data_IF_083567938116
#
_entry.id   IF_083567938116
#
_cell.length_a   1.000
_cell.length_b   1.000
_cell.length_c   1.000
_cell.angle_alpha   90.00
_cell.angle_beta   90.00
_cell.angle_gamma   90.00
#
_symmetry.space_group_name_H-M   'P 1'
#
loop_
_entity.id
_entity.type
_entity.pdbx_description
1 polymer ?
#
# COMPACT_ATOMS: atom_id res chain seq x y z
N UNK A 1 42.46 17.73 -37.80
CA UNK A 1 42.18 16.28 -37.21
C UNK A 1 41.58 16.69 -36.03
N UNK A 2 41.84 17.94 -35.30
CA UNK A 2 40.89 18.38 -34.08
C UNK A 2 39.40 18.25 -34.01
N UNK A 3 38.89 18.66 -34.91
CA UNK A 3 36.99 19.13 -35.15
C UNK A 3 36.47 17.53 -35.12
N UNK A 4 37.09 16.39 -35.99
CA UNK A 4 36.25 15.42 -36.00
C UNK A 4 35.98 14.30 -34.95
N UNK A 5 37.24 14.54 -33.65
CA UNK A 5 37.13 14.02 -32.35
C UNK A 5 36.02 14.65 -31.47
N UNK A 6 36.35 15.73 -31.61
CA UNK A 6 34.61 16.53 -30.93
C UNK A 6 33.29 16.39 -31.19
N UNK A 7 32.69 15.86 -32.40
CA UNK A 7 32.06 15.38 -33.18
C UNK A 7 31.63 13.87 -32.33
N UNK A 8 32.27 13.28 -32.55
CA UNK A 8 32.65 11.96 -32.34
C UNK A 8 32.11 12.12 -30.51
N UNK A 9 32.77 12.52 -29.48
CA UNK A 9 32.71 12.87 -28.29
C UNK A 9 31.20 13.45 -27.65
N UNK A 10 30.78 14.62 -28.46
CA UNK A 10 29.71 14.66 -28.27
C UNK A 10 28.01 14.14 -28.56
N UNK A 11 28.82 13.25 -29.81
CA UNK A 11 27.36 12.08 -30.13
C UNK A 11 27.57 11.00 -29.08
N UNK A 12 28.39 10.44 -28.42
CA UNK A 12 28.81 9.55 -27.32
C UNK A 12 28.17 10.06 -26.14
N UNK A 13 28.09 11.23 -25.69
CA UNK A 13 27.25 11.65 -24.66
C UNK A 13 25.75 11.80 -25.15
N UNK A 14 25.47 12.35 -26.05
CA UNK A 14 24.15 12.25 -26.41
C UNK A 14 23.34 10.72 -26.43
N UNK A 15 23.98 9.54 -26.50
CA UNK A 15 23.62 8.14 -26.74
C UNK A 15 23.82 7.64 -25.60
N UNK A 16 24.36 7.90 -24.24
CA UNK A 16 23.98 8.08 -23.10
C UNK A 16 22.46 8.05 -22.74
N UNK A 17 22.74 9.63 -23.08
CA UNK A 17 21.28 10.38 -22.20
C UNK A 17 20.00 9.67 -22.31
N UNK A 18 20.24 8.86 -23.22
CA UNK A 18 18.72 8.04 -24.17
C UNK A 18 18.33 6.46 -23.64
N UNK A 19 19.49 6.31 -23.24
CA UNK A 19 18.89 4.85 -22.55
C UNK A 19 18.22 4.89 -20.77
N UNK A 20 18.41 5.84 -20.24
CA UNK A 20 17.76 6.08 -19.08
C UNK A 20 16.44 6.22 -18.77
N UNK A 21 15.69 4.81 -19.87
CA UNK A 21 14.11 4.91 -19.70
C UNK A 21 14.09 3.44 -18.45
N UNK A 22 13.86 3.77 -17.85
CA UNK A 22 13.83 2.89 -16.25
C UNK A 22 12.49 1.91 -16.43
N UNK A 23 12.48 1.15 -16.48
CA UNK A 23 11.39 -0.06 -16.36
C UNK A 23 11.33 -0.57 -15.48
N UNK A 24 11.67 0.17 -13.76
CA UNK A 24 11.95 0.23 -12.42
C UNK A 24 11.37 0.07 -11.92
N UNK A 25 9.33 1.07 -12.43
CA UNK A 25 8.12 0.07 -11.70
C UNK A 25 7.63 -1.03 -11.48
N UNK A 26 8.11 -1.74 -12.47
CA UNK A 26 7.18 -3.09 -12.57
C UNK A 26 8.04 -4.19 -12.00
N UNK A 27 9.23 -4.08 -11.81
CA UNK A 27 10.15 -4.67 -10.86
C UNK A 27 10.11 -5.03 -9.15
N UNK A 28 9.12 -3.56 -8.96
CA UNK A 28 8.80 -3.67 -7.85
C UNK A 28 7.58 -3.38 -7.25
N UNK A 29 6.48 -3.63 -8.34
CA UNK A 29 5.24 -3.73 -7.60
C UNK A 29 5.08 -5.23 -7.28
N UNK A 30 4.69 -5.48 -6.32
CA UNK A 30 4.03 -6.68 -5.53
C UNK A 30 2.39 -6.27 -5.57
N UNK A 31 1.64 -7.62 -5.46
CA UNK A 31 0.69 -7.90 -5.44
C UNK A 31 0.23 -8.68 -4.19
N UNK A 32 -0.80 -7.81 -3.34
CA UNK A 32 -1.58 -7.98 -2.10
C UNK A 32 -2.35 -8.02 -2.07
N UNK A 33 -3.29 -8.70 -1.16
CA UNK A 33 -4.36 -8.88 -0.97
C UNK A 33 -4.82 -8.50 0.37
N UNK A 34 -5.99 -7.82 0.67
CA UNK A 34 -6.49 -7.37 1.92
C UNK A 34 -7.05 -8.12 2.30
N UNK A 35 -7.54 -9.01 3.43
CA UNK A 35 -8.76 -9.50 3.85
C UNK A 35 -9.47 -9.10 5.08
N UNK A 36 -11.02 -8.51 5.13
CA UNK A 36 -11.28 -8.22 5.93
C UNK A 36 -12.59 -9.04 6.81
N UNK A 37 -12.25 -9.23 8.09
CA UNK A 37 -12.76 -10.05 8.86
C UNK A 37 -13.51 -9.85 9.98
N UNK A 38 -14.98 -10.28 10.32
CA UNK A 38 -15.39 -9.99 12.04
C UNK A 38 -14.26 -11.00 12.74
N UNK A 39 -13.79 -9.81 14.06
CA UNK A 39 -12.91 -10.54 14.96
C UNK A 39 -13.68 -11.49 15.58
N UNK A 40 -15.24 -11.96 15.55
CA UNK A 40 -15.72 -12.32 16.34
C UNK A 40 -16.54 -13.98 16.02
N UNK A 41 -16.60 -13.58 14.81
CA UNK A 41 -17.03 -14.72 13.69
C UNK A 41 -16.56 -15.30 13.12
N UNK A 42 -15.04 -14.44 12.41
CA UNK A 42 -14.24 -15.09 11.94
C UNK A 42 -15.23 -14.59 10.43
N UNK A 43 -16.17 -14.33 10.32
CA UNK A 43 -17.07 -14.11 8.64
C UNK A 43 -16.11 -12.94 8.16
N UNK A 44 -16.33 -13.20 6.74
CA UNK A 44 -15.98 -11.55 5.73
C UNK A 44 -16.67 -10.77 6.07
N UNK A 45 -16.29 -9.85 5.84
CA UNK A 45 -16.72 -8.13 5.38
C UNK A 45 -17.04 -7.38 4.56
N UNK A 46 -18.32 -7.83 3.67
CA UNK A 46 -18.52 -7.55 2.58
C UNK A 46 -18.83 -6.04 2.68
N UNK A 47 -18.39 -5.22 1.23
CA UNK A 47 -18.86 -3.70 1.17
C UNK A 47 -17.95 -2.82 2.29
N UNK A 48 -17.08 -3.08 2.90
CA UNK A 48 -16.18 -2.62 3.80
C UNK A 48 -15.27 -1.87 2.89
N UNK A 49 -15.14 -0.12 3.37
CA UNK A 49 -14.28 0.44 2.76
C UNK A 49 -13.05 0.44 2.94
N UNK A 50 -11.80 0.04 2.36
CA UNK A 50 -10.19 -0.19 2.38
C UNK A 50 -9.62 1.14 2.02
N UNK A 51 -9.16 1.94 3.41
CA UNK A 51 -8.18 2.84 2.98
C UNK A 51 -7.01 2.64 3.02
N UNK A 52 -6.30 2.92 1.43
CA UNK A 52 -4.67 2.10 1.82
C UNK A 52 -3.62 3.92 1.63
N UNK A 53 -3.19 4.11 2.39
CA UNK A 53 -1.78 4.88 2.96
C UNK A 53 -0.82 4.89 2.79
N UNK A 54 0.17 5.94 2.10
CA UNK A 54 1.51 5.19 2.22
C UNK A 54 2.21 6.19 3.09
N UNK A 55 3.03 6.00 4.29
CA UNK A 55 3.72 6.65 4.95
C UNK A 55 5.08 7.52 4.31
N UNK A 56 4.88 8.49 4.62
CA UNK A 56 6.23 8.91 4.01
C UNK A 56 6.62 10.49 5.11
N UNK A 57 8.00 10.02 4.94
CA UNK A 57 8.77 10.89 6.02
C UNK A 57 8.36 12.64 5.78
N UNK A 58 7.67 12.99 7.25
CA UNK A 58 7.61 14.73 7.16
C UNK A 58 8.51 15.37 8.12
N UNK A 59 8.91 16.42 7.99
CA UNK A 59 9.53 17.08 9.30
C UNK A 59 8.50 17.74 10.11
N UNK A 60 8.20 18.00 11.10
CA UNK A 60 9.07 17.20 12.42
C UNK A 60 8.33 15.50 12.38
N UNK A 61 7.53 15.51 11.65
CA UNK A 61 6.68 13.85 11.57
C UNK A 61 6.48 13.35 10.51
N UNK A 62 6.07 11.93 11.16
CA UNK A 62 5.55 11.29 9.52
C UNK A 62 4.29 11.97 9.41
N UNK A 63 3.85 11.72 7.53
CA UNK A 63 2.99 11.79 7.47
C UNK A 63 2.24 10.85 6.27
N UNK A 64 0.95 10.59 6.04
CA UNK A 64 0.31 9.45 5.70
C UNK A 64 -0.16 9.83 5.00
N UNK A 65 -0.05 10.01 3.40
CA UNK A 65 -1.03 10.15 2.25
C UNK A 65 -1.43 9.22 1.48
N UNK A 66 -2.93 9.47 1.37
CA UNK A 66 -3.89 8.35 0.86
C UNK A 66 -3.47 8.16 -0.37
N UNK A 67 -3.53 6.97 -1.08
CA UNK A 67 -3.28 6.66 -2.19
C UNK A 67 -4.26 5.79 -2.92
N UNK A 68 -4.77 5.86 -2.39
CA UNK A 68 -6.26 4.48 -3.03
C UNK A 68 -7.64 4.70 -1.89
N UNK A 69 -8.44 3.84 -2.29
CA UNK A 69 -9.90 3.65 -1.69
C UNK A 69 -10.76 3.41 -2.61
N UNK A 70 -10.62 1.46 -1.63
CA UNK A 70 -11.67 0.04 -2.28
C UNK A 70 -12.76 -0.33 -1.57
N UNK A 71 -13.35 -1.45 -1.69
CA UNK A 71 -14.93 -1.73 -0.93
C UNK A 71 -13.97 -3.34 -1.13
N UNK A 72 -14.47 -4.12 -0.16
CA UNK A 72 -14.55 -5.12 -0.20
C UNK A 72 -15.37 -6.46 -0.74
N UNK A 73 -15.09 -7.07 -1.55
CA UNK A 73 -15.96 -8.13 -2.20
C UNK A 73 -17.00 -8.88 -1.30
N UNK A 74 -17.32 -9.90 -2.36
CA UNK A 74 -18.20 -10.95 -1.63
C UNK A 74 -17.53 -12.07 -0.55
N UNK A 75 -16.30 -11.91 -0.88
CA UNK A 75 -15.41 -12.25 -0.09
C UNK A 75 -14.78 -11.80 0.89
N UNK A 76 -14.98 -11.06 1.46
CA UNK A 76 -14.34 -9.44 2.24
C UNK A 76 -12.82 -9.18 2.02
N UNK A 77 -12.26 -9.17 0.72
CA UNK A 77 -11.65 -8.89 0.02
C UNK A 77 -10.98 -7.71 -1.16
N UNK A 78 -9.85 -7.24 -0.91
CA UNK A 78 -9.36 -6.06 -1.78
C UNK A 78 -7.97 -6.71 -2.32
N UNK A 79 -7.59 -6.93 -3.99
CA UNK A 79 -6.35 -7.29 -4.01
C UNK A 79 -5.73 -5.87 -5.39
N UNK A 80 -4.96 -5.87 -4.76
CA UNK A 80 -4.01 -4.52 -5.36
C UNK A 80 -2.49 -4.31 -5.68
N UNK A 81 -2.17 -3.91 -6.76
CA UNK A 81 -0.61 -4.02 -6.60
C UNK A 81 0.06 -2.90 -6.17
N UNK A 82 1.40 -2.82 -5.07
CA UNK A 82 1.79 -2.00 -4.06
C UNK A 82 3.02 -1.91 -4.91
N UNK A 83 3.73 -0.34 -4.60
CA UNK A 83 5.62 -0.58 -4.27
C UNK A 83 6.04 -1.29 -3.25
N UNK A 84 6.89 -2.21 -3.61
CA UNK A 84 7.88 -3.02 -2.63
C UNK A 84 8.40 -2.44 -1.24
N UNK A 85 8.75 -1.05 -1.94
CA UNK A 85 9.69 -0.38 -1.46
C UNK A 85 9.08 1.10 -0.61
N UNK A 86 8.08 0.94 -0.50
CA UNK A 86 7.11 1.85 0.27
C UNK A 86 6.00 1.30 1.91
N UNK A 87 6.21 2.14 2.63
CA UNK A 87 5.40 1.82 3.83
C UNK A 87 4.04 2.27 3.82
N UNK A 88 3.16 1.21 3.95
CA UNK A 88 1.89 1.17 3.96
C UNK A 88 1.23 1.47 5.10
N UNK A 89 -0.31 2.17 5.85
CA UNK A 89 -1.04 1.56 6.37
C UNK A 89 -2.48 0.59 5.88
N UNK A 90 -3.33 0.28 6.36
CA UNK A 90 -4.61 -0.47 5.79
C UNK A 90 -5.69 0.35 6.53
N UNK A 91 -6.46 0.81 6.83
CA UNK A 91 -7.45 1.29 7.31
C UNK A 91 -8.87 0.95 6.54
N UNK A 92 -9.94 0.28 7.78
CA UNK A 92 -11.17 -0.33 7.29
C UNK A 92 -11.68 0.08 8.04
N UNK A 93 -12.58 0.84 7.34
CA UNK A 93 -14.20 1.00 7.82
C UNK A 93 -15.24 0.39 7.43
N UNK A 94 -16.29 -0.21 8.01
CA UNK A 94 -17.19 -0.78 8.13
C UNK A 94 -19.04 -0.12 8.60
N UNK A 95 -19.79 -0.47 8.18
CA UNK A 95 -20.88 0.06 8.95
C UNK A 95 -21.08 -0.30 10.40
N UNK A 96 -21.83 0.81 11.25
CA UNK A 96 -21.73 0.85 12.92
C UNK A 96 -20.53 1.14 13.41
N UNK A 97 -19.45 2.17 12.68
CA UNK A 97 -18.43 2.59 12.89
C UNK A 97 -17.26 1.57 13.26
N UNK A 98 -17.49 -0.24 12.80
CA UNK A 98 -16.44 -0.93 12.48
C UNK A 98 -15.35 -0.38 12.09
N UNK A 99 -14.40 -0.68 12.73
CA UNK A 99 -12.84 -0.60 12.27
C UNK A 99 -11.77 -1.17 12.61
N UNK A 100 -10.75 -1.57 11.59
CA UNK A 100 -9.23 -1.90 11.74
C UNK A 100 -8.66 -1.48 10.75
N UNK A 101 -7.54 -1.52 11.27
CA UNK A 101 -6.04 -1.10 10.39
C UNK A 101 -5.10 -2.20 10.87
N UNK A 102 -4.04 -1.90 10.31
CA UNK A 102 -2.78 -3.00 10.05
C UNK A 102 -1.37 -1.83 9.37
N UNK A 103 -0.39 -2.24 9.34
CA UNK A 103 0.52 -1.30 9.27
C UNK A 103 2.18 -2.23 8.99
N UNK A 104 2.64 -1.71 7.64
CA UNK A 104 3.73 -2.44 7.60
C UNK A 104 4.58 -1.49 6.73
N UNK A 105 6.11 -1.90 7.44
CA UNK A 105 7.31 -1.20 6.98
C UNK A 105 7.82 -1.33 5.44
N UNK A 106 8.56 -0.69 4.71
CA UNK A 106 9.11 -0.58 4.01
C UNK A 106 9.71 -2.28 3.84
N UNK A 107 9.32 -2.95 2.55
CA UNK A 107 9.87 -4.15 2.33
C UNK A 107 9.50 -5.56 3.26
N UNK A 108 8.57 -4.93 3.98
CA UNK A 108 7.87 -6.46 4.82
C UNK A 108 6.48 -7.08 4.37
N UNK A 109 6.31 -6.20 3.50
CA UNK A 109 5.13 -6.88 2.55
C UNK A 109 5.63 -7.42 1.21
N UNK A 110 5.29 -8.85 1.28
CA UNK A 110 5.84 -9.81 0.01
C UNK A 110 4.78 -9.82 -1.00
N UNK A 111 4.86 -10.25 -2.20
CA UNK A 111 4.36 -10.76 -3.62
C UNK A 111 3.23 -11.61 -2.84
N UNK A 112 2.04 -11.84 -3.27
CA UNK A 112 1.24 -12.41 -3.20
C UNK A 112 0.59 -12.63 -1.50
N UNK A 113 0.95 -12.08 -1.32
CA UNK A 113 1.11 -12.19 0.73
C UNK A 113 -0.76 -11.85 0.54
N UNK A 114 -1.61 -12.47 1.74
CA UNK A 114 -2.99 -11.85 2.42
C UNK A 114 -2.92 -11.35 3.74
N UNK A 115 -3.05 -9.80 3.67
CA UNK A 115 -2.89 -8.81 4.83
C UNK A 115 -4.82 -9.53 5.40
N UNK A 116 -4.90 -9.91 6.93
CA UNK A 116 -5.73 -10.30 7.66
C UNK A 116 -6.09 -9.06 8.68
N UNK A 117 -7.31 -8.06 8.60
CA UNK A 117 -7.82 -7.01 9.10
C UNK A 117 -8.84 -7.51 10.01
N UNK A 118 -8.65 -7.39 11.11
CA UNK A 118 -9.99 -7.60 12.26
C UNK A 118 -10.34 -6.93 12.81
N UNK A 119 -11.78 -6.76 12.35
CA UNK A 119 -12.57 -5.68 12.22
C UNK A 119 -13.32 -5.89 13.69
N UNK A 120 -13.37 -5.20 15.19
CA UNK A 120 -14.51 -5.25 16.02
C UNK A 120 -15.64 -4.08 16.14
N UNK A 121 -16.71 -5.38 16.10
CA UNK A 121 -17.95 -4.29 15.96
C UNK A 121 -18.06 -3.89 16.91
N UNK A 122 -19.07 -2.83 17.09
CA UNK A 122 -19.16 -1.55 17.69
C UNK A 122 -20.02 -2.44 18.99
N UNK A 123 -20.86 -2.91 18.65
CA UNK A 123 -21.86 -3.86 19.90
C UNK A 123 -21.29 -4.68 21.08
N UNK A 124 -19.75 -5.10 20.45
CA UNK A 124 -19.08 -6.02 21.52
C UNK A 124 -17.86 -4.97 22.13
N UNK A 125 -17.81 -3.87 21.67
CA UNK A 125 -17.12 -2.77 22.29
C UNK A 125 -18.03 -2.48 23.81
N UNK A 126 -18.10 -3.23 24.23
CA UNK A 126 -18.46 -2.95 25.58
C UNK A 126 -16.92 -2.84 26.63
N UNK A 127 -16.68 -1.72 26.65
CA UNK A 127 -15.87 -1.66 28.43
C UNK A 127 -16.28 -1.73 29.08
N UNK A 128 -16.52 -3.23 29.61
CA UNK A 128 -16.13 -3.37 31.40
C UNK A 128 -15.54 -2.06 32.20
N UNK A 129 -16.15 -0.91 32.65
CA UNK A 129 -15.96 -0.54 33.47
C UNK A 129 -16.36 -0.99 34.60
N UNK A 130 -15.28 -1.63 35.58
CA UNK A 130 -15.18 -2.41 36.93
C UNK A 130 -15.51 -1.24 37.70
N UNK A 131 -16.43 -0.87 38.76
CA UNK A 131 -16.51 0.03 39.55
C UNK A 131 -15.76 -0.68 40.63
#
# INVERSE_FOLDING_TARGET
MKCMVVKIILQIFFCTLLMGCNNSTKENEIKVTIKVVDSYTQKPRVNDRVEIRIGKWGFPTRRYVEVGQYFTDSLGTVSINLDKNERYSFMTFGPQHAFGSDEYKKGELKDRQQVVIKVVPPEKKQFKIEE
#
